data_IF_889986425754
#
_entry.id   IF_889986425754
#
_cell.length_a   1.000
_cell.length_b   1.000
_cell.length_c   1.000
_cell.angle_alpha   90.00
_cell.angle_beta   90.00
_cell.angle_gamma   90.00
#
_symmetry.space_group_name_H-M   'P 1'
#
loop_
_entity.id
_entity.type
_entity.pdbx_description
1 polymer ?
#
# COMPACT_ATOMS: atom_id res chain seq x y z
N UNK A 1 11.45 -50.13 12.71
CA UNK A 1 11.32 -49.38 12.18
C UNK A 1 9.77 -49.53 11.56
N UNK A 2 8.83 -49.32 12.57
CA UNK A 2 7.30 -49.83 12.15
C UNK A 2 6.73 -48.45 11.87
N UNK A 3 5.74 -48.68 10.73
CA UNK A 3 4.87 -47.53 9.92
C UNK A 3 3.80 -47.53 11.08
N UNK A 4 2.97 -46.35 11.30
CA UNK A 4 2.03 -46.35 12.02
C UNK A 4 0.90 -46.86 10.92
N UNK A 5 -0.43 -47.37 11.59
CA UNK A 5 -1.37 -47.82 10.68
C UNK A 5 -2.52 -46.56 9.93
N UNK A 6 -3.21 -47.14 8.96
CA UNK A 6 -4.16 -46.18 8.21
C UNK A 6 -5.16 -45.87 8.60
N UNK A 7 -5.67 -44.06 8.44
CA UNK A 7 -7.04 -44.26 9.16
C UNK A 7 -8.21 -44.68 7.65
N UNK A 8 -9.32 -45.30 8.12
CA UNK A 8 -10.12 -45.53 6.98
C UNK A 8 -10.78 -44.34 7.29
N UNK A 9 -11.35 -44.14 5.77
CA UNK A 9 -12.59 -43.56 5.32
C UNK A 9 -13.87 -43.89 5.86
N UNK A 10 -15.06 -42.93 6.35
CA UNK A 10 -16.20 -43.33 6.66
C UNK A 10 -16.80 -42.16 5.76
N UNK A 11 -17.73 -42.47 5.28
CA UNK A 11 -19.02 -41.98 4.55
C UNK A 11 -19.79 -40.95 5.56
N UNK A 12 -20.38 -39.81 5.40
CA UNK A 12 -21.68 -39.88 5.78
C UNK A 12 -22.43 -38.76 4.89
N UNK A 13 -23.32 -38.69 4.44
CA UNK A 13 -25.19 -37.78 4.24
C UNK A 13 -24.61 -36.28 4.31
N UNK A 14 -24.71 -35.55 3.42
CA UNK A 14 -25.93 -34.93 2.83
C UNK A 14 -27.27 -34.61 3.61
N UNK A 15 -26.92 -33.26 3.82
CA UNK A 15 -27.93 -32.46 4.17
C UNK A 15 -27.97 -31.01 3.35
N UNK A 16 -28.84 -30.65 2.49
CA UNK A 16 -29.07 -29.28 1.89
C UNK A 16 -29.28 -28.75 2.89
N UNK A 17 -28.82 -27.84 3.47
CA UNK A 17 -29.39 -26.30 3.55
C UNK A 17 -28.92 -25.71 2.89
N UNK A 18 -30.18 -25.11 2.49
CA UNK A 18 -30.40 -23.86 1.80
C UNK A 18 -30.25 -22.67 2.61
N UNK A 19 -28.98 -22.25 3.03
CA UNK A 19 -28.94 -21.09 3.84
C UNK A 19 -29.15 -19.52 2.50
N UNK A 20 -29.82 -19.19 2.87
CA UNK A 20 -30.35 -18.05 2.25
C UNK A 20 -29.69 -16.93 2.76
N UNK A 21 -28.50 -16.47 1.51
CA UNK A 21 -27.69 -15.53 1.95
C UNK A 21 -28.10 -14.12 1.12
N UNK A 22 -29.14 -13.76 2.11
CA UNK A 22 -29.15 -11.83 1.89
C UNK A 22 -28.09 -11.56 2.07
N UNK A 23 -27.14 -10.88 1.33
CA UNK A 23 -25.82 -9.95 1.47
C UNK A 23 -26.64 -8.69 1.14
N UNK A 24 -26.31 -8.18 2.69
CA UNK A 24 -26.79 -6.94 2.87
C UNK A 24 -25.94 -5.87 1.94
N UNK A 25 -26.70 -5.44 0.73
CA UNK A 25 -26.07 -4.44 -0.41
C UNK A 25 -25.84 -3.37 0.52
N UNK A 26 -25.09 -2.59 0.82
CA UNK A 26 -24.76 -1.71 1.58
C UNK A 26 -23.33 -1.12 1.98
N UNK A 27 -22.56 -1.78 0.94
CA UNK A 27 -21.48 -0.46 1.22
C UNK A 27 -21.48 0.61 0.02
N UNK A 28 -21.91 1.83 0.94
CA UNK A 28 -21.40 3.29 0.12
C UNK A 28 -20.19 3.32 -0.03
N UNK A 29 -19.55 2.76 -1.52
CA UNK A 29 -18.52 3.15 -1.89
C UNK A 29 -18.03 4.74 -1.49
N UNK A 30 -17.52 5.58 -0.60
CA UNK A 30 -17.11 6.77 -0.86
C UNK A 30 -16.29 6.66 -1.98
N UNK A 31 -17.11 7.28 -3.02
CA UNK A 31 -16.26 7.62 -4.17
C UNK A 31 -16.75 9.43 -4.11
N UNK A 32 -15.03 9.50 -4.00
CA UNK A 32 -15.20 11.21 -3.96
C UNK A 32 -16.17 11.94 -4.96
N UNK A 33 -16.44 12.74 -4.60
CA UNK A 33 -17.28 13.74 -5.52
C UNK A 33 -16.97 14.03 -6.89
N UNK A 34 -17.42 13.76 -7.83
CA UNK A 34 -17.02 14.06 -9.18
C UNK A 34 -16.07 15.59 -9.55
N UNK A 35 -16.90 16.43 -8.68
CA UNK A 35 -16.42 17.66 -8.65
C UNK A 35 -14.86 18.24 -7.87
N UNK A 36 -15.08 17.34 -7.00
CA UNK A 36 -14.04 17.66 -6.71
C UNK A 36 -12.56 16.69 -7.41
N UNK A 37 -12.91 15.66 -7.96
CA UNK A 37 -11.43 15.48 -9.24
C UNK A 37 -11.20 16.24 -10.10
N UNK A 38 -11.96 16.95 -10.28
CA UNK A 38 -12.11 17.60 -11.98
C UNK A 38 -11.18 18.47 -11.52
N UNK A 39 -11.49 19.22 -10.07
CA UNK A 39 -9.99 19.86 -9.95
C UNK A 39 -8.83 19.75 -9.38
N UNK A 40 -8.46 18.76 -9.69
CA UNK A 40 -6.82 18.31 -9.82
C UNK A 40 -6.94 17.59 -11.05
N UNK A 41 -5.12 17.73 -11.44
CA UNK A 41 -4.90 16.98 -12.31
C UNK A 41 -4.56 15.96 -11.53
N UNK A 42 -4.03 14.65 -11.86
CA UNK A 42 -3.33 13.47 -11.63
C UNK A 42 -2.33 13.32 -12.20
N UNK A 43 -1.01 13.21 -12.15
CA UNK A 43 0.12 12.58 -12.74
C UNK A 43 1.28 11.84 -11.83
N UNK A 44 2.23 11.67 -12.65
CA UNK A 44 3.52 10.95 -11.90
C UNK A 44 4.16 12.35 -10.90
N UNK A 45 4.38 11.97 -9.97
CA UNK A 45 5.19 13.16 -9.25
C UNK A 45 6.58 13.87 -10.23
N UNK A 46 6.17 15.10 -10.65
CA UNK A 46 7.19 15.95 -11.38
C UNK A 46 8.57 16.07 -10.78
N UNK A 47 10.02 15.48 -11.28
CA UNK A 47 11.27 15.90 -10.15
C UNK A 47 11.27 17.18 -9.83
N UNK A 48 10.36 18.17 -10.53
CA UNK A 48 10.70 19.63 -9.55
C UNK A 48 9.86 20.02 -7.59
N UNK A 49 9.61 18.69 -7.83
CA UNK A 49 8.36 18.54 -6.59
C UNK A 49 8.90 17.44 -5.49
N UNK A 50 10.30 16.73 -6.05
CA UNK A 50 10.86 15.84 -5.27
C UNK A 50 11.35 16.50 -3.75
N UNK A 51 11.82 17.48 -3.47
CA UNK A 51 12.01 17.94 -2.32
C UNK A 51 11.06 18.04 -1.54
N UNK A 52 10.09 18.00 -2.24
CA UNK A 52 9.04 18.38 -1.17
C UNK A 52 8.50 17.28 -0.28
N UNK A 53 8.56 16.29 -1.31
CA UNK A 53 8.11 14.88 -0.56
C UNK A 53 9.35 14.49 0.29
N UNK A 54 10.73 14.71 -0.16
CA UNK A 54 11.53 14.35 0.86
C UNK A 54 11.37 15.24 2.28
N UNK A 55 11.17 16.42 2.32
CA UNK A 55 11.09 17.00 3.64
C UNK A 55 9.87 16.97 4.19
N UNK A 56 8.92 16.30 3.72
CA UNK A 56 7.82 15.77 4.50
C UNK A 56 7.18 14.61 5.22
N UNK A 57 8.49 13.57 4.61
CA UNK A 57 8.51 12.20 5.00
C UNK A 57 9.32 11.72 6.64
N UNK A 58 8.72 11.80 7.44
CA UNK A 58 9.40 10.91 8.34
C UNK A 58 10.57 9.68 8.45
N UNK A 59 10.95 9.31 7.34
CA UNK A 59 11.74 8.54 6.93
C UNK A 59 12.62 8.88 6.07
N UNK A 60 14.06 8.63 6.52
CA UNK A 60 15.09 9.51 5.39
C UNK A 60 14.94 8.80 4.05
N UNK A 61 14.65 9.56 2.87
CA UNK A 61 14.33 9.44 1.50
C UNK A 61 15.54 10.11 0.76
N UNK A 62 15.95 9.29 -0.43
CA UNK A 62 16.73 9.46 -1.41
C UNK A 62 16.23 9.92 -2.43
N UNK A 63 16.34 11.29 -3.28
CA UNK A 63 15.62 11.89 -4.24
C UNK A 63 16.21 10.98 -5.64
N UNK A 64 16.93 10.13 -5.42
CA UNK A 64 16.95 9.28 -6.66
C UNK A 64 16.44 8.29 -6.87
N UNK A 65 16.24 7.72 -5.44
CA UNK A 65 15.56 6.53 -5.24
C UNK A 65 13.70 6.89 -5.88
N UNK A 66 13.44 7.62 -5.15
CA UNK A 66 12.04 8.27 -5.22
C UNK A 66 11.73 8.80 -7.17
N UNK A 67 12.32 9.26 -7.66
CA UNK A 67 12.77 9.14 -9.11
C UNK A 67 12.38 8.02 -10.03
N UNK A 68 12.69 6.84 -9.60
CA UNK A 68 12.83 5.59 -10.22
C UNK A 68 11.39 4.53 -9.76
N UNK A 69 10.93 5.26 -8.76
CA UNK A 69 9.16 4.30 -8.61
C UNK A 69 8.42 5.14 -8.88
N UNK A 70 7.46 4.00 -8.81
CA UNK A 70 6.14 4.76 -9.85
C UNK A 70 5.45 5.43 -8.28
N UNK A 71 5.02 6.40 -8.83
CA UNK A 71 4.44 7.20 -8.10
C UNK A 71 3.10 8.12 -9.17
N UNK A 72 2.48 8.87 -8.11
CA UNK A 72 0.97 9.59 -8.74
C UNK A 72 1.27 10.78 -7.69
N UNK A 73 0.63 11.59 -7.96
CA UNK A 73 0.45 13.18 -7.26
C UNK A 73 -1.13 13.89 -7.53
N UNK A 74 -1.33 14.39 -6.86
CA UNK A 74 -2.64 15.54 -7.60
C UNK A 74 -1.84 16.77 -7.45
N UNK A 75 -2.21 17.43 -8.36
CA UNK A 75 -1.63 18.90 -9.00
C UNK A 75 -3.06 20.05 -9.04
N UNK A 76 -3.15 20.67 -8.60
CA UNK A 76 -4.09 22.18 -8.15
C UNK A 76 -4.11 22.50 -10.10
N UNK A 77 -4.94 23.61 -10.37
CA UNK A 77 -4.67 24.17 -12.08
C UNK A 77 -3.31 25.26 -11.49
N UNK A 78 -3.25 25.55 -10.72
CA UNK A 78 -1.50 26.33 -10.23
C UNK A 78 -0.52 25.22 -10.30
N UNK A 79 -0.37 24.56 -10.52
CA UNK A 79 0.65 23.04 -10.11
C UNK A 79 1.12 22.80 -8.94
N UNK A 80 0.39 23.11 -8.28
CA UNK A 80 0.89 22.70 -6.82
C UNK A 80 -0.07 21.99 -6.48
N UNK A 81 1.75 20.97 -6.04
CA UNK A 81 1.32 19.19 -5.41
C UNK A 81 0.67 18.99 -4.11
N UNK A 82 -0.56 19.24 -4.47
CA UNK A 82 -1.26 18.46 -2.98
C UNK A 82 -1.81 17.31 -2.21
N UNK A 83 -0.84 16.49 -2.88
CA UNK A 83 -1.14 14.88 -2.72
C UNK A 83 -0.55 14.02 -3.30
N UNK A 84 0.33 12.94 -2.64
CA UNK A 84 1.50 12.03 -3.79
C UNK A 84 1.15 10.57 -2.83
N UNK A 85 1.53 9.67 -3.59
CA UNK A 85 2.01 8.29 -2.99
C UNK A 85 2.76 7.55 -4.51
N UNK A 86 4.02 6.91 -3.41
CA UNK A 86 4.41 5.89 -3.94
C UNK A 86 4.67 4.15 -3.82
N UNK A 87 5.06 3.52 -4.87
CA UNK A 87 4.98 2.33 -4.80
C UNK A 87 6.69 1.46 -4.57
N UNK A 88 7.25 1.33 -3.70
CA UNK A 88 8.51 0.78 -3.59
C UNK A 88 9.14 -0.41 -4.48
N UNK A 89 9.96 -0.65 -4.73
CA UNK A 89 10.43 -2.05 -4.96
C UNK A 89 10.19 -3.05 -4.65
N UNK A 90 9.75 -2.83 -3.28
CA UNK A 90 9.13 -4.73 -2.65
C UNK A 90 7.47 -4.42 -3.18
N UNK A 91 7.43 -3.36 -3.74
CA UNK A 91 5.64 -3.46 -3.45
C UNK A 91 5.09 -2.83 -1.97
N UNK A 92 5.85 -2.00 -1.58
CA UNK A 92 5.07 -1.29 -0.50
C UNK A 92 4.58 -0.04 -0.95
N UNK A 93 3.35 0.17 -0.93
CA UNK A 93 2.54 1.25 -0.97
C UNK A 93 3.05 2.40 0.40
N UNK A 94 3.76 3.04 -0.05
CA UNK A 94 4.67 4.23 0.55
C UNK A 94 4.44 5.93 0.35
N UNK A 95 5.03 6.14 1.29
CA UNK A 95 5.40 7.91 0.95
C UNK A 95 4.00 8.28 1.10
N UNK A 96 2.88 7.90 1.30
CA UNK A 96 1.70 8.32 1.21
C UNK A 96 1.49 9.88 1.80
N UNK A 97 1.13 11.07 1.57
CA UNK A 97 0.52 12.44 2.01
C UNK A 97 -0.19 12.94 1.79
N UNK A 98 -0.53 13.89 2.03
CA UNK A 98 -1.89 14.91 1.56
C UNK A 98 -1.42 16.28 2.49
N UNK A 99 -1.64 17.27 1.85
CA UNK A 99 -1.13 18.78 2.60
C UNK A 99 -2.09 18.38 3.63
N UNK A 100 -1.78 19.35 4.59
CA UNK A 100 -2.97 19.52 5.68
C UNK A 100 -4.32 19.91 5.46
N UNK A 101 -4.38 21.13 4.49
CA UNK A 101 -4.84 21.78 3.72
C UNK A 101 -6.47 21.29 3.14
N UNK A 102 -5.51 19.53 2.57
CA UNK A 102 -6.37 19.10 1.45
C UNK A 102 -7.15 17.82 2.28
N UNK A 103 -6.83 17.64 3.72
CA UNK A 103 -7.00 16.53 4.51
C UNK A 103 -8.55 16.24 4.50
N UNK A 104 -9.18 14.77 5.25
CA UNK A 104 -10.55 14.62 5.41
C UNK A 104 -11.17 14.76 3.64
N UNK A 105 -10.77 14.59 2.87
CA UNK A 105 -11.60 14.69 1.53
C UNK A 105 -11.23 13.54 0.71
N UNK A 106 -10.91 12.29 1.55
CA UNK A 106 -10.65 11.18 0.69
C UNK A 106 -9.49 11.49 -0.26
N UNK A 107 -8.91 12.18 -0.64
CA UNK A 107 -7.86 12.31 -1.79
C UNK A 107 -6.56 11.04 -1.45
N UNK A 108 -6.24 10.70 -0.27
CA UNK A 108 -5.10 9.47 0.11
C UNK A 108 -5.46 8.37 -0.71
N UNK A 109 -7.11 7.65 0.17
CA UNK A 109 -7.57 6.36 -0.69
C UNK A 109 -7.77 6.46 -1.83
N UNK A 110 -8.10 7.82 -3.03
CA UNK A 110 -8.53 7.55 -4.45
C UNK A 110 -7.22 7.74 -4.92
N UNK A 111 -6.06 8.59 -4.26
CA UNK A 111 -4.16 8.38 -4.73
C UNK A 111 -3.57 6.80 -4.97
N UNK A 112 -4.27 6.35 -3.84
CA UNK A 112 -3.80 4.90 -3.85
C UNK A 112 -4.51 4.48 -4.59
N UNK A 113 -5.11 4.37 -4.96
CA UNK A 113 -6.46 2.64 -4.96
C UNK A 113 -5.99 3.11 -7.12
N UNK A 114 -5.76 4.97 -7.27
CA UNK A 114 -5.56 4.78 -8.89
C UNK A 114 -4.34 4.60 -8.98
N UNK A 115 -2.49 4.33 -8.31
CA UNK A 115 -1.54 4.16 -7.94
C UNK A 115 -1.69 2.48 -8.17
N UNK A 116 -1.94 1.88 -7.27
CA UNK A 116 -2.71 0.30 -7.34
C UNK A 116 -2.67 -0.46 -9.04
N UNK A 117 -4.19 0.53 -9.08
CA UNK A 117 -4.64 0.29 -10.77
C UNK A 117 -3.85 0.71 -11.89
N UNK A 118 -3.02 1.61 -11.76
CA UNK A 118 -2.08 1.93 -13.02
C UNK A 118 -1.18 0.69 -12.83
N UNK A 119 -0.60 0.51 -11.54
CA UNK A 119 0.36 -0.71 -11.47
C UNK A 119 -0.25 -1.92 -11.93
N UNK A 120 -1.34 -2.56 -11.66
CA UNK A 120 -1.91 -3.38 -12.22
C UNK A 120 -1.93 -3.60 -14.03
N UNK A 121 -2.14 -2.26 -14.74
CA UNK A 121 -2.23 -2.13 -15.93
C UNK A 121 -1.07 -2.02 -16.67
N UNK A 122 0.46 -1.91 -15.42
CA UNK A 122 1.31 -1.95 -16.15
C UNK A 122 1.62 -0.49 -16.97
N UNK A 123 1.29 0.42 -16.21
CA UNK A 123 1.50 1.64 -16.88
C UNK A 123 3.40 2.65 -16.04
N UNK A 124 4.05 1.89 -15.42
CA UNK A 124 5.19 1.91 -14.83
C UNK A 124 6.16 0.48 -15.64
N UNK A 125 5.77 -0.02 -16.44
CA UNK A 125 7.10 -0.99 -17.11
C UNK A 125 8.86 0.02 -17.36
N UNK A 126 8.46 1.73 -18.25
CA UNK A 126 9.28 2.08 -17.99
C UNK A 126 10.16 2.29 -17.46
N UNK A 127 9.93 2.18 -15.81
CA UNK A 127 10.45 1.86 -14.53
C UNK A 127 10.58 0.71 -14.15
N UNK A 128 10.09 -0.51 -14.89
CA UNK A 128 11.17 -1.86 -14.61
C UNK A 128 9.60 -2.72 -13.26
N UNK A 129 8.42 -1.69 -13.42
CA UNK A 129 7.82 -1.97 -12.90
C UNK A 129 6.56 -3.21 -13.56
N UNK A 130 6.30 -4.63 -13.57
CA UNK A 130 5.74 -4.97 -14.24
C UNK A 130 3.56 -5.06 -13.63
N UNK A 131 3.76 -5.22 -12.10
CA UNK A 131 2.22 -5.39 -11.16
C UNK A 131 2.68 -6.95 -11.34
N UNK A 132 3.12 -7.89 -11.71
CA UNK A 132 2.83 -9.26 -12.01
C UNK A 132 2.18 -10.09 -10.55
N UNK A 133 3.25 -9.46 -9.54
CA UNK A 133 2.71 -10.10 -8.50
C UNK A 133 1.41 -10.09 -7.73
N UNK A 134 0.45 -9.29 -7.74
CA UNK A 134 -0.81 -8.79 -8.04
C UNK A 134 -1.12 -8.54 -6.73
N UNK A 135 0.12 -8.33 -5.86
CA UNK A 135 -0.28 -7.68 -4.19
C UNK A 135 1.07 -6.35 -4.13
N UNK A 136 0.06 -5.52 -3.21
CA UNK A 136 0.86 -4.40 -2.88
C UNK A 136 0.67 -4.22 -1.23
N UNK A 137 1.50 -4.02 0.00
CA UNK A 137 1.52 -4.33 0.97
C UNK A 137 1.79 -2.35 1.37
N UNK A 138 1.35 -2.23 2.86
CA UNK A 138 1.56 -0.85 3.58
C UNK A 138 2.18 -1.77 4.47
N UNK A 139 2.74 -0.90 5.19
CA UNK A 139 3.35 -0.75 7.07
C UNK A 139 3.43 0.33 7.43
N UNK A 140 2.14 0.09 8.22
CA UNK A 140 0.81 1.11 9.14
C UNK A 140 1.50 1.12 10.22
N UNK A 141 1.91 2.04 10.97
CA UNK A 141 2.35 2.83 12.46
C UNK A 141 0.93 2.07 13.54
N UNK A 142 1.25 1.59 14.27
CA UNK A 142 0.09 1.40 15.44
C UNK A 142 -0.60 2.75 16.01
N UNK A 143 -1.62 3.09 15.55
CA UNK A 143 -2.04 4.33 16.05
C UNK A 143 -2.37 5.46 14.89
N UNK A 144 -1.87 5.03 13.81
CA UNK A 144 -2.07 5.98 12.49
C UNK A 144 -3.24 5.91 11.92
N UNK A 145 -4.65 6.45 12.53
CA UNK A 145 -5.52 6.28 12.33
C UNK A 145 -5.52 6.93 10.76
N UNK A 146 -5.46 7.83 10.16
CA UNK A 146 -5.19 8.27 8.95
C UNK A 146 -5.13 7.13 7.79
N UNK A 147 -3.92 6.61 8.50
CA UNK A 147 -2.96 5.44 7.37
C UNK A 147 -4.30 3.92 7.60
N UNK A 148 -4.00 3.49 8.40
CA UNK A 148 -5.19 2.58 8.87
C UNK A 148 -6.58 3.28 8.25
N UNK A 149 -7.26 4.43 8.11
CA UNK A 149 -8.88 4.48 7.27
C UNK A 149 -8.16 4.43 5.47
N UNK A 150 -7.06 4.61 5.15
CA UNK A 150 -6.77 4.34 3.85
C UNK A 150 -7.01 3.03 3.53
N UNK A 151 -6.12 2.46 4.20
CA UNK A 151 -5.98 0.97 3.83
C UNK A 151 -7.28 0.40 4.02
N UNK A 152 -7.93 0.54 5.08
CA UNK A 152 -9.62 -0.06 5.08
C UNK A 152 -10.27 0.58 3.66
N UNK A 153 -10.59 1.91 3.23
CA UNK A 153 -10.87 2.46 2.26
C UNK A 153 -10.29 1.50 0.82
N UNK A 154 -8.95 1.11 0.54
CA UNK A 154 -8.73 0.47 -0.11
C UNK A 154 -8.98 -1.36 -0.19
N UNK A 155 -9.58 -1.50 0.88
CA UNK A 155 -10.66 -3.04 1.57
C UNK A 155 -8.79 -3.87 1.69
N UNK A 156 -8.28 -3.16 2.47
CA UNK A 156 -6.71 -4.11 2.55
C UNK A 156 -7.11 -5.05 3.95
N UNK A 157 -6.16 -5.95 3.65
CA UNK A 157 -6.58 -6.93 4.91
C UNK A 157 -5.18 -6.69 5.85
N UNK A 158 -5.36 -6.69 7.28
CA UNK A 158 -4.05 -7.12 7.71
C UNK A 158 -3.54 -8.65 7.87
N UNK A 159 -2.48 -8.66 7.87
CA UNK A 159 -2.01 -9.97 7.20
C UNK A 159 -0.75 -10.27 8.47
N UNK A 160 -0.07 -9.37 8.71
CA UNK A 160 1.15 -9.69 9.99
C UNK A 160 1.36 -8.27 10.34
N UNK A 161 2.37 -8.21 11.81
CA UNK A 161 2.95 -7.33 12.18
C UNK A 161 4.22 -7.64 12.27
N UNK A 162 4.89 -6.13 12.16
CA UNK A 162 6.40 -6.14 11.97
C UNK A 162 7.15 -5.24 13.24
N UNK A 163 8.40 -5.57 13.39
CA UNK A 163 9.12 -4.66 14.06
C UNK A 163 10.44 -4.47 13.44
N UNK A 164 10.88 -3.05 13.54
CA UNK A 164 12.24 -2.56 12.75
C UNK A 164 12.94 -2.79 14.27
N UNK A 165 14.23 -3.34 13.64
CA UNK A 165 15.07 -3.13 15.02
C UNK A 165 16.31 -2.52 14.34
N UNK A 166 17.14 -1.60 15.22
CA UNK A 166 18.55 -1.01 14.65
C UNK A 166 19.25 -1.87 15.37
N UNK A 167 20.26 -1.92 14.06
CA UNK A 167 21.58 -2.96 14.42
C UNK A 167 22.83 -1.50 14.34
N UNK A 168 23.81 -1.63 15.31
CA UNK A 168 25.08 -0.94 14.78
C UNK A 168 26.48 -2.38 14.71
N UNK A 169 26.58 -2.16 13.30
CA UNK A 169 26.88 -3.22 12.29
C UNK A 169 28.45 -2.88 13.21
N UNK A 170 29.04 -1.42 13.03
CA UNK A 170 30.34 -1.10 13.82
C UNK A 170 30.47 -1.79 15.56
N UNK A 171 29.65 -2.40 16.20
CA UNK A 171 29.57 -3.04 17.37
C UNK A 171 29.30 -4.20 17.44
N UNK A 172 28.98 -4.82 16.42
CA UNK A 172 28.70 -5.98 16.06
C UNK A 172 30.35 -7.01 16.22
N UNK A 173 30.25 -7.87 17.15
CA UNK A 173 31.59 -8.51 17.46
C UNK A 173 31.51 -9.93 16.57
N UNK A 174 32.87 -10.26 16.05
CA UNK A 174 32.97 -10.95 14.77
C UNK A 174 32.68 -13.21 15.81
N UNK A 175 32.41 -12.82 17.08
CA UNK A 175 32.03 -14.22 17.81
C UNK A 175 30.92 -15.00 17.11
N UNK A 176 29.60 -13.96 16.70
CA UNK A 176 28.53 -15.08 16.42
C UNK A 176 28.61 -15.99 15.12
N UNK A 177 30.24 -15.31 14.40
CA UNK A 177 30.47 -16.11 13.29
C UNK A 177 30.93 -17.42 13.49
N UNK A 178 31.52 -17.75 14.52
CA UNK A 178 32.02 -18.82 14.64
C UNK A 178 31.53 -20.33 15.30
N UNK A 179 30.28 -20.03 16.06
CA UNK A 179 29.30 -20.65 15.52
C UNK A 179 28.39 -21.86 14.96
N UNK A 180 28.92 -21.63 13.73
CA UNK A 180 28.55 -22.43 12.58
C UNK A 180 29.08 -23.44 11.53
#
# INVERSE_FOLDING_TARGET
MERPPGITSENDNNQKGQVNSSIPSGAEQSSLPNDLLQSFTISRVPPEHINLVVSTSSIPRESSTLLAQPSLCFLTSSSEMVAWAFIGIDGTLATLYVLPSHRGQGLATHIARELVLRLGREDFRDLGFSGESGWVHSDVKEGNMGSEGVMRGLEGKRSWVSSYLWVDCGELDDRWMDER
#
